data_IF_761914989387
#
_entry.id   IF_761914989387
#
_cell.length_a   1.000
_cell.length_b   1.000
_cell.length_c   1.000
_cell.angle_alpha   90.00
_cell.angle_beta   90.00
_cell.angle_gamma   90.00
#
_symmetry.space_group_name_H-M   'P 1'
#
loop_
_entity.id
_entity.type
_entity.pdbx_description
1 polymer ?
#
# COMPACT_ATOMS: atom_id res chain seq x y z
N UNK A 1 23.30 7.59 13.92
CA UNK A 1 21.73 8.28 12.86
C UNK A 1 21.42 7.36 12.42
N UNK A 2 19.85 7.65 12.23
CA UNK A 2 18.78 6.02 11.70
C UNK A 2 19.19 6.51 10.15
N UNK A 3 19.27 5.65 9.69
CA UNK A 3 19.30 5.99 8.17
C UNK A 3 18.56 4.45 7.18
N UNK A 4 17.61 4.78 7.11
CA UNK A 4 16.24 4.55 5.91
C UNK A 4 16.35 4.67 4.47
N UNK A 5 16.65 3.88 3.77
CA UNK A 5 16.54 4.59 1.85
C UNK A 5 14.69 4.17 1.90
N UNK A 6 13.98 3.86 2.56
CA UNK A 6 12.52 3.51 1.91
C UNK A 6 11.45 4.40 3.12
N UNK A 7 10.39 4.26 2.78
CA UNK A 7 9.23 4.69 4.03
C UNK A 7 7.84 3.49 3.87
N UNK A 8 7.68 2.60 4.69
CA UNK A 8 6.41 2.00 4.50
C UNK A 8 5.01 2.63 5.73
N UNK A 9 3.86 3.04 4.44
CA UNK A 9 3.12 4.22 5.41
C UNK A 9 2.01 3.08 5.35
N UNK A 10 1.24 2.69 6.42
CA UNK A 10 0.01 1.62 6.53
C UNK A 10 -1.08 3.04 6.77
N UNK A 11 -2.48 2.26 6.47
CA UNK A 11 -3.81 2.96 6.43
C UNK A 11 -4.09 2.85 8.34
N UNK A 12 -3.73 1.56 8.51
CA UNK A 12 -4.59 1.15 10.20
C UNK A 12 -3.01 1.18 10.99
N UNK A 13 -3.30 1.10 12.37
CA UNK A 13 -1.90 1.83 13.03
C UNK A 13 -1.87 0.39 13.51
N UNK A 14 -2.72 -0.25 13.81
CA UNK A 14 -2.28 -2.02 13.81
C UNK A 14 -1.66 -2.63 13.21
N UNK A 15 -1.68 -2.20 11.79
CA UNK A 15 -0.73 -2.99 11.05
C UNK A 15 0.45 -2.47 11.17
N UNK A 16 0.73 -1.27 11.15
CA UNK A 16 2.16 -0.75 11.71
C UNK A 16 2.72 -1.23 12.99
N UNK A 17 1.72 -1.24 13.79
CA UNK A 17 2.45 -1.67 15.06
C UNK A 17 3.14 -3.21 15.02
N UNK A 18 1.87 -3.79 14.08
CA UNK A 18 2.09 -5.18 14.18
C UNK A 18 4.02 -5.37 13.12
N UNK A 19 4.20 -4.39 12.21
CA UNK A 19 5.05 -4.01 11.51
C UNK A 19 6.60 -4.18 12.40
N UNK A 20 6.25 -3.14 13.04
CA UNK A 20 7.56 -2.77 14.33
C UNK A 20 7.43 -3.86 15.00
N UNK A 21 6.71 -4.41 15.61
CA UNK A 21 7.11 -5.90 16.48
C UNK A 21 7.55 -6.99 16.13
N UNK A 22 7.06 -7.02 14.66
CA UNK A 22 7.84 -8.43 13.90
C UNK A 22 9.73 -8.42 12.93
N UNK A 23 10.01 -6.45 13.83
CA UNK A 23 11.57 -6.04 13.10
C UNK A 23 11.55 -5.90 11.90
N UNK A 24 10.55 -5.76 11.22
CA UNK A 24 10.60 -5.32 9.64
C UNK A 24 11.12 -4.09 9.31
N UNK A 25 10.87 -3.05 10.06
CA UNK A 25 11.72 -1.75 9.70
C UNK A 25 13.36 -1.64 9.92
N UNK A 26 13.96 -3.06 10.60
CA UNK A 26 14.95 -3.47 10.50
C UNK A 26 15.55 -4.08 9.88
N UNK A 27 14.66 -5.42 9.42
CA UNK A 27 15.42 -6.21 8.41
C UNK A 27 15.14 -5.48 6.90
N UNK A 28 14.27 -4.58 6.73
CA UNK A 28 14.00 -4.44 5.23
C UNK A 28 14.49 -2.53 5.27
N UNK A 29 15.49 -1.90 6.55
CA UNK A 29 16.13 -1.06 6.10
C UNK A 29 14.53 0.14 5.94
N UNK A 30 13.55 -0.01 6.54
CA UNK A 30 12.97 1.02 6.11
C UNK A 30 12.01 1.60 7.72
N UNK A 31 11.85 2.84 7.61
CA UNK A 31 11.00 3.92 8.50
C UNK A 31 9.26 3.17 8.29
N UNK A 32 8.55 3.00 9.71
CA UNK A 32 7.60 1.89 9.23
C UNK A 32 6.48 3.51 9.90
N UNK A 33 5.62 4.51 9.71
CA UNK A 33 4.35 5.14 10.13
C UNK A 33 3.00 4.84 9.95
N UNK A 34 1.87 4.92 10.47
CA UNK A 34 0.43 5.31 9.99
C UNK A 34 0.38 6.65 9.56
N UNK A 35 -0.66 6.22 8.65
CA UNK A 35 -1.54 7.60 7.82
C UNK A 35 -1.74 8.39 9.29
N UNK A 36 -1.61 8.20 10.52
CA UNK A 36 -2.50 9.15 11.68
C UNK A 36 -2.01 9.10 12.60
N UNK A 37 -0.39 9.13 11.99
CA UNK A 37 0.47 9.88 12.93
C UNK A 37 1.51 8.65 13.92
N UNK A 38 1.04 7.47 13.77
CA UNK A 38 1.87 6.41 14.69
C UNK A 38 3.28 6.25 13.60
N UNK A 39 4.38 6.00 14.54
CA UNK A 39 4.79 5.91 16.12
C UNK A 39 5.13 7.50 15.94
N UNK A 40 4.29 8.72 17.47
CA UNK A 40 4.31 9.71 17.39
C UNK A 40 5.60 10.22 17.55
N UNK A 41 6.54 9.54 18.67
CA UNK A 41 7.44 9.62 18.72
C UNK A 41 8.75 10.41 18.21
N UNK A 42 8.82 9.51 16.61
CA UNK A 42 9.39 9.43 15.32
C UNK A 42 8.82 10.20 13.93
N UNK A 43 7.58 10.01 14.11
CA UNK A 43 6.90 10.97 12.81
C UNK A 43 7.31 11.86 12.15
N UNK A 44 7.05 13.22 13.11
CA UNK A 44 8.02 14.17 12.38
C UNK A 44 9.44 14.30 11.91
N UNK A 45 10.14 13.22 12.69
CA UNK A 45 11.54 13.43 12.54
C UNK A 45 11.44 12.24 11.05
N UNK A 46 11.09 11.28 10.93
CA UNK A 46 10.95 10.52 9.66
C UNK A 46 10.23 11.43 8.44
N UNK A 47 9.32 12.11 8.96
CA UNK A 47 8.56 12.91 7.39
C UNK A 47 9.79 14.08 7.11
N UNK A 48 10.45 14.83 8.03
CA UNK A 48 11.37 15.06 7.62
C UNK A 48 12.65 14.77 6.80
N UNK A 49 13.07 13.51 6.97
CA UNK A 49 14.05 12.94 6.70
C UNK A 49 13.62 12.80 5.36
N UNK A 50 12.48 12.17 4.66
CA UNK A 50 12.24 11.89 3.90
C UNK A 50 12.05 12.84 2.98
N UNK A 51 11.53 13.72 3.56
CA UNK A 51 11.31 15.36 2.62
C UNK A 51 12.85 15.79 2.08
N UNK A 52 13.67 15.42 2.98
CA UNK A 52 15.17 15.96 2.50
C UNK A 52 15.85 15.26 1.29
N UNK A 53 15.63 13.60 1.30
CA UNK A 53 16.05 12.59 0.48
C UNK A 53 14.65 12.09 -0.70
N UNK A 54 14.86 13.11 -1.47
CA UNK A 54 13.73 12.79 -2.59
C UNK A 54 14.00 11.08 -3.44
N UNK A 55 15.02 10.69 -3.22
CA UNK A 55 15.62 9.44 -3.73
C UNK A 55 14.75 8.37 -3.09
N UNK A 56 14.05 8.45 -1.76
CA UNK A 56 13.35 7.42 -0.56
C UNK A 56 12.43 6.91 -1.50
N UNK A 57 12.45 5.56 -1.16
CA UNK A 57 10.92 5.06 -1.86
C UNK A 57 9.81 4.82 -1.19
N UNK A 58 8.53 5.45 -1.18
CA UNK A 58 7.45 5.40 -0.23
C UNK A 58 6.70 3.98 -0.66
N UNK A 59 5.86 3.18 -0.13
CA UNK A 59 5.31 2.01 0.16
C UNK A 59 4.06 2.33 0.61
N UNK A 60 2.83 2.21 0.06
CA UNK A 60 1.48 2.12 0.63
C UNK A 60 0.49 0.87 0.78
N UNK A 61 0.41 0.63 2.15
CA UNK A 61 -0.06 -0.64 2.82
C UNK A 61 -1.63 -0.34 3.24
N UNK A 62 -2.94 -1.08 2.79
CA UNK A 62 -3.93 -0.74 3.15
C UNK A 62 -4.65 -1.68 2.92
N UNK A 63 -6.21 -1.30 3.63
CA UNK A 63 -7.30 -2.58 3.52
C UNK A 63 -7.75 -2.57 2.21
N UNK A 64 -8.54 -3.36 2.11
CA UNK A 64 -9.55 -3.55 0.38
C UNK A 64 -10.75 -3.02 1.32
N UNK A 65 -10.78 -1.05 1.77
CA UNK A 65 -11.83 -0.67 2.16
C UNK A 65 -11.54 0.72 1.65
N UNK A 66 -12.58 1.84 1.15
CA UNK A 66 -12.91 3.08 1.36
C UNK A 66 -11.59 4.09 1.42
N UNK A 67 -11.53 3.63 2.61
CA UNK A 67 -10.36 4.76 3.30
C UNK A 67 -8.95 4.47 3.17
N UNK A 68 -8.74 2.85 3.09
CA UNK A 68 -7.42 2.04 2.26
C UNK A 68 -6.95 2.62 1.43
N UNK A 69 -8.06 2.34 0.14
CA UNK A 69 -7.88 2.54 -1.43
C UNK A 69 -7.67 4.18 -1.60
N UNK A 70 -8.13 4.81 -0.84
CA UNK A 70 -7.89 5.92 -0.66
C UNK A 70 -5.63 6.63 -0.20
N UNK A 71 -5.64 6.34 0.62
CA UNK A 71 -4.20 6.51 1.04
C UNK A 71 -3.20 6.96 0.21
N UNK A 72 -3.02 6.41 -1.20
CA UNK A 72 -2.24 6.99 -2.03
C UNK A 72 -3.00 8.13 -2.42
N UNK A 73 -3.63 8.58 -2.61
CA UNK A 73 -4.36 9.31 -3.21
C UNK A 73 -4.11 10.83 -2.30
N UNK A 74 -4.17 10.38 -0.76
CA UNK A 74 -3.95 11.29 0.39
C UNK A 74 -2.65 11.54 0.44
N UNK A 75 -1.73 10.61 0.01
CA UNK A 75 -0.46 10.55 0.18
C UNK A 75 0.16 11.82 -0.61
N UNK A 76 -0.40 11.64 -1.90
CA UNK A 76 -0.22 12.93 -3.27
C UNK A 76 -0.34 13.81 -2.86
N UNK A 77 -1.55 13.99 -1.92
CA UNK A 77 -2.16 15.39 -2.36
C UNK A 77 -1.85 15.84 -1.11
N UNK A 78 -1.97 15.76 -0.07
CA UNK A 78 -1.74 16.14 1.18
C UNK A 78 -0.40 17.09 1.35
N UNK A 79 -0.74 18.34 2.20
CA UNK A 79 0.52 19.39 2.15
C UNK A 79 1.36 18.48 3.30
N UNK A 80 0.72 18.01 4.09
CA UNK A 80 1.36 17.13 5.47
C UNK A 80 1.76 15.85 5.01
N UNK A 81 2.28 15.48 3.61
CA UNK A 81 2.56 13.99 3.28
C UNK A 81 3.72 14.98 2.40
N UNK A 82 2.80 14.33 0.68
CA UNK A 82 4.17 14.75 -0.63
C UNK A 82 3.06 15.37 -1.13
N UNK A 83 2.22 16.14 -0.95
CA UNK A 83 1.66 16.73 -1.77
C UNK A 83 2.31 17.81 -2.72
N UNK A 84 3.70 17.86 -2.65
CA UNK A 84 4.64 18.36 -3.58
C UNK A 84 5.15 17.60 -4.62
N UNK A 85 4.31 15.97 -4.75
CA UNK A 85 4.93 14.77 -5.59
C UNK A 85 6.74 14.69 -5.52
N UNK A 86 7.21 15.21 -4.44
CA UNK A 86 8.80 14.92 -4.02
C UNK A 86 8.91 13.09 -4.29
N UNK A 87 8.17 12.40 -4.49
CA UNK A 87 8.54 10.99 -3.83
C UNK A 87 8.09 10.06 -4.60
N UNK A 88 8.72 9.24 -4.81
CA UNK A 88 7.78 7.59 -5.83
C UNK A 88 7.29 7.09 -4.57
N UNK A 89 5.98 6.74 -5.21
CA UNK A 89 4.78 6.05 -3.88
C UNK A 89 4.58 4.49 -4.99
N UNK A 90 4.64 3.49 -4.20
CA UNK A 90 4.27 2.56 -5.14
C UNK A 90 2.93 1.64 -4.01
N UNK A 91 1.88 1.45 -4.32
CA UNK A 91 0.58 1.00 -3.90
C UNK A 91 1.31 -0.95 -3.45
N UNK A 92 1.35 -1.33 -2.36
CA UNK A 92 1.06 -2.74 -1.55
C UNK A 92 0.00 -3.11 -1.32
N UNK A 93 -0.89 -2.02 -1.10
CA UNK A 93 -1.88 -2.28 -0.54
C UNK A 93 -3.51 -3.08 -1.39
N UNK A 94 -4.10 -4.08 -0.58
CA UNK A 94 -5.03 -4.63 -0.74
C UNK A 94 -5.79 -4.51 -1.79
N UNK A 95 -6.61 -4.47 -3.35
CA UNK A 95 -7.56 -4.32 -3.97
C UNK A 95 -8.25 -4.76 -3.94
N UNK A 96 -9.87 -4.43 -3.71
CA UNK A 96 -10.95 -5.55 -4.36
C UNK A 96 -11.03 -6.43 -5.56
N UNK A 97 -10.11 -6.13 -6.68
CA UNK A 97 -10.21 -6.78 -7.72
C UNK A 97 -8.77 -8.26 -7.32
N UNK A 98 -8.28 -7.99 -6.25
CA UNK A 98 -7.68 -9.22 -5.64
C UNK A 98 -8.30 -10.00 -4.78
N UNK A 99 -9.46 -9.55 -3.94
CA UNK A 99 -10.41 -10.28 -3.00
C UNK A 99 -10.97 -10.67 -4.02
N UNK A 100 -11.85 -10.57 -5.77
CA UNK A 100 -12.68 -11.40 -6.33
C UNK A 100 -12.10 -12.67 -6.88
N UNK A 101 -10.59 -12.43 -6.50
CA UNK A 101 -10.16 -13.56 -7.65
C UNK A 101 -9.72 -15.06 -6.56
N UNK A 102 -9.94 -15.11 -5.36
CA UNK A 102 -9.98 -15.53 -3.83
C UNK A 102 -10.48 -15.35 -3.07
N UNK A 103 -11.77 -16.59 -3.03
CA UNK A 103 -13.23 -16.75 -2.66
C UNK A 103 -12.75 -17.16 -1.14
N UNK A 104 -11.69 -17.23 -0.57
CA UNK A 104 -11.07 -17.81 0.86
C UNK A 104 -11.31 -16.44 1.48
N UNK A 105 -11.21 -15.15 0.96
CA UNK A 105 -10.96 -14.19 1.81
C UNK A 105 -12.12 -13.91 2.23
N UNK A 106 -12.39 -14.13 4.06
CA UNK A 106 -13.51 -12.94 4.62
C UNK A 106 -13.81 -12.04 4.27
N UNK A 107 -15.07 -11.63 3.49
CA UNK A 107 -15.55 -10.26 3.25
C UNK A 107 -16.39 -9.54 4.37
N UNK A 108 -15.87 -8.50 4.69
CA UNK A 108 -17.11 -7.81 5.47
C UNK A 108 -17.99 -6.83 4.93
N UNK A 109 -18.89 -6.20 5.56
CA UNK A 109 -19.70 -5.32 5.27
C UNK A 109 -20.02 -4.56 5.95
N UNK A 110 -20.38 -2.94 6.03
CA UNK A 110 -21.11 -2.56 6.72
C UNK A 110 -21.68 -0.88 6.25
N UNK A 111 -22.53 -0.41 6.83
CA UNK A 111 -23.39 0.99 5.94
C UNK A 111 -22.12 2.08 6.35
N UNK A 112 -21.41 2.09 7.35
CA UNK A 112 -20.32 2.78 7.44
C UNK A 112 -19.41 2.84 6.39
N UNK A 113 -18.72 1.75 5.52
CA UNK A 113 -18.16 1.41 4.36
C UNK A 113 -18.73 1.82 2.80
N UNK A 114 -20.33 1.68 3.05
CA UNK A 114 -21.15 1.94 2.15
C UNK A 114 -21.08 3.57 1.88
N UNK A 115 -21.64 4.33 3.23
CA UNK A 115 -21.19 5.66 3.43
C UNK A 115 -19.69 6.39 2.90
N UNK A 116 -18.71 5.71 3.36
CA UNK A 116 -17.50 6.25 2.70
C UNK A 116 -17.40 6.12 1.26
N UNK A 117 -17.68 4.48 0.93
CA UNK A 117 -17.50 4.67 -0.39
C UNK A 117 -18.38 5.79 -1.69
N UNK A 118 -19.38 5.85 -1.17
CA UNK A 118 -19.87 7.57 -1.58
C UNK A 118 -19.32 8.90 -1.53
N UNK A 119 -18.30 8.40 -0.87
CA UNK A 119 -17.79 9.88 -0.33
C UNK A 119 -16.07 9.80 -0.90
N UNK A 120 -15.71 8.87 -2.00
CA UNK A 120 -14.65 8.64 -2.65
C UNK A 120 -14.58 9.35 -3.40
N UNK A 121 -13.14 10.29 -3.64
CA UNK A 121 -12.84 11.61 -4.38
C UNK A 121 -12.94 10.91 -5.97
N UNK A 122 -12.93 11.92 -7.14
CA UNK A 122 -13.16 11.43 -8.37
C UNK A 122 -11.62 11.15 -8.60
N UNK A 123 -10.67 11.25 -8.23
CA UNK A 123 -9.06 10.77 -8.61
C UNK A 123 -9.23 9.18 -8.00
N UNK A 124 -9.81 8.65 -6.83
CA UNK A 124 -9.55 7.32 -6.73
C UNK A 124 -10.57 6.69 -7.51
N UNK A 125 -12.06 7.36 -7.49
CA UNK A 125 -12.84 6.72 -8.41
C UNK A 125 -12.54 6.47 -10.18
N UNK A 126 -11.76 6.63 -10.65
CA UNK A 126 -11.47 6.44 -11.97
C UNK A 126 -10.04 5.88 -11.27
N UNK A 127 -9.38 5.61 -10.70
CA UNK A 127 -8.20 3.94 -10.67
C UNK A 127 -9.36 2.69 -10.37
N UNK A 128 -10.54 2.96 -9.76
CA UNK A 128 -11.00 1.73 -10.01
C UNK A 128 -12.32 0.87 -10.86
N UNK A 129 -12.10 0.08 -11.25
CA UNK A 129 -12.89 -0.95 -12.02
C UNK A 129 -14.48 -0.41 -11.56
N UNK A 130 -15.36 -0.52 -12.52
CA UNK A 130 -16.92 -0.37 -12.00
C UNK A 130 -17.26 -1.32 -11.35
N UNK A 131 -16.77 -2.92 -11.13
CA UNK A 131 -17.02 -3.97 -10.08
C UNK A 131 -16.51 -3.64 -9.06
N UNK A 132 -15.21 -3.02 -8.95
CA UNK A 132 -14.88 -2.83 -7.16
C UNK A 132 -15.08 -1.40 -7.05
N UNK A 133 -15.70 -0.62 -7.44
CA UNK A 133 -16.68 0.87 -7.05
C UNK A 133 -18.14 0.56 -7.12
N UNK A 134 -18.54 -1.14 -7.42
CA UNK A 134 -20.43 -1.31 -7.04
C UNK A 134 -19.95 -2.57 -5.75
N UNK A 135 -18.49 -2.80 -5.54
CA UNK A 135 -18.43 -3.58 -4.58
C UNK A 135 -18.46 -2.88 -3.06
N UNK A 136 -17.46 -1.75 -3.20
CA UNK A 136 -17.23 -0.90 -1.93
C UNK A 136 -18.76 -0.04 -2.20
N UNK A 137 -19.62 0.37 -3.15
CA UNK A 137 -21.01 1.30 -2.76
C UNK A 137 -21.89 0.09 -2.07
N UNK A 138 -21.44 -0.66 -2.44
CA UNK A 138 -22.62 -2.13 -1.25
C UNK A 138 -21.64 -2.11 0.01
N UNK A 139 -21.08 -1.86 0.49
CA UNK A 139 -20.09 -1.40 1.89
C UNK A 139 -19.65 -2.66 2.34
N UNK A 140 -18.85 -3.09 1.22
CA UNK A 140 -18.07 -4.25 1.53
C UNK A 140 -16.55 -4.21 1.54
N UNK A 141 -16.09 -4.46 2.25
CA UNK A 141 -14.29 -4.51 2.68
C UNK A 141 -13.78 -5.64 3.15
N UNK A 142 -12.40 -5.79 3.16
CA UNK A 142 -11.28 -6.76 3.55
C UNK A 142 -10.68 -5.41 4.63
N UNK A 143 -10.20 -5.84 5.45
CA UNK A 143 -9.20 -5.50 6.74
C UNK A 143 -7.88 -6.34 6.58
N UNK A 144 -6.55 -6.01 6.31
CA UNK A 144 -5.30 -6.55 6.72
C UNK A 144 -5.32 -7.54 7.89
N UNK A 145 -5.96 -6.70 9.03
CA UNK A 145 -5.91 -7.97 9.96
C UNK A 145 -6.41 -8.70 10.12
N UNK A 146 -7.30 -9.46 8.90
CA UNK A 146 -8.33 -10.65 8.38
C UNK A 146 -7.16 -11.76 8.25
N UNK A 147 -5.77 -11.76 7.95
CA UNK A 147 -4.74 -12.40 7.45
C UNK A 147 -3.61 -12.78 8.76
N UNK A 148 -2.91 -13.50 8.46
CA UNK A 148 -2.16 -13.66 9.60
C UNK A 148 -1.04 -12.95 9.07
N UNK A 149 -0.11 -12.45 10.58
CA UNK A 149 0.92 -11.11 10.32
C UNK A 149 1.93 -12.14 9.38
N UNK A 150 2.32 -13.21 9.79
CA UNK A 150 3.50 -14.22 8.33
C UNK A 150 2.70 -13.48 7.33
N UNK A 151 1.60 -13.97 6.51
CA UNK A 151 1.27 -13.37 5.13
C UNK A 151 1.33 -11.98 4.59
N UNK A 152 1.35 -11.25 5.63
CA UNK A 152 1.31 -9.42 5.61
C UNK A 152 2.47 -9.52 5.42
N UNK A 153 3.46 -9.90 6.42
CA UNK A 153 4.93 -9.76 6.04
C UNK A 153 5.55 -10.06 4.72
N UNK A 154 4.98 -11.57 4.18
CA UNK A 154 5.48 -12.03 2.96
C UNK A 154 5.33 -11.26 1.83
N UNK A 155 3.78 -10.96 1.77
CA UNK A 155 3.74 -9.65 0.59
C UNK A 155 4.07 -8.67 0.76
N UNK A 156 4.56 -7.95 1.85
CA UNK A 156 5.07 -6.65 1.77
C UNK A 156 6.47 -6.69 1.10
N UNK A 157 7.00 -8.09 1.79
CA UNK A 157 8.84 -8.58 1.06
C UNK A 157 8.90 -8.72 -0.09
N UNK A 158 8.05 -9.36 -0.30
CA UNK A 158 7.97 -9.59 -2.02
C UNK A 158 7.98 -8.25 -3.12
N UNK A 159 6.43 -7.44 -2.45
CA UNK A 159 6.36 -6.14 -2.62
C UNK A 159 7.56 -5.34 -2.75
N UNK A 160 8.32 -5.27 -2.45
CA UNK A 160 9.55 -4.50 -2.53
C UNK A 160 10.44 -4.88 -3.37
N UNK A 161 10.64 -6.40 -3.00
CA UNK A 161 11.80 -6.81 -3.89
C UNK A 161 11.66 -7.09 -5.24
N UNK A 162 10.20 -6.90 -5.35
CA UNK A 162 9.92 -6.89 -7.26
C UNK A 162 9.76 -5.58 -7.69
N UNK A 163 9.91 -4.71 -6.66
CA UNK A 163 9.92 -2.88 -6.75
C UNK A 163 11.55 -2.26 -7.23
N UNK A 164 12.46 -3.23 -6.55
CA UNK A 164 13.77 -3.29 -7.08
C UNK A 164 13.77 -3.60 -8.09
N UNK A 165 13.95 -5.04 -8.31
CA UNK A 165 14.12 -5.32 -9.25
C UNK A 165 13.35 -4.92 -10.86
N UNK A 166 11.85 -4.42 -10.84
CA UNK A 166 11.89 -3.58 -12.20
C UNK A 166 12.55 -2.22 -11.89
N UNK A 167 12.81 -1.09 -10.82
CA UNK A 167 13.58 0.14 -10.89
C UNK A 167 15.11 -0.53 -11.51
N UNK A 168 15.84 -1.62 -11.23
CA UNK A 168 17.10 -1.89 -12.09
C UNK A 168 17.20 -2.39 -13.49
N UNK A 169 16.08 -2.76 -13.90
CA UNK A 169 15.55 -3.24 -15.25
C UNK A 169 15.79 -1.90 -15.84
N UNK A 170 14.78 -1.06 -15.44
CA UNK A 170 14.61 0.54 -16.05
C UNK A 170 15.90 1.08 -16.36
N UNK A 171 16.53 1.38 -15.30
CA UNK A 171 18.56 1.87 -15.59
C UNK A 171 18.92 1.01 -16.23
N UNK A 172 18.59 0.23 -16.56
CA UNK A 172 19.71 -0.92 -17.76
C UNK A 172 19.66 -0.68 -19.28
N UNK A 173 18.91 0.29 -19.66
CA UNK A 173 18.54 0.40 -20.88
C UNK A 173 18.52 -0.71 -21.64
N UNK A 174 16.80 -0.93 -22.12
CA UNK A 174 15.90 -1.89 -22.83
C UNK A 174 15.36 -3.08 -22.10
N UNK A 175 13.85 -3.07 -21.97
CA UNK A 175 13.11 -4.06 -21.29
C UNK A 175 11.56 -3.37 -20.99
N UNK A 176 10.96 -3.21 -22.26
CA UNK A 176 9.51 -3.96 -21.97
C UNK A 176 9.16 -5.10 -20.65
N UNK A 177 9.28 -4.89 -19.94
CA UNK A 177 8.60 -5.96 -19.00
C UNK A 177 7.01 -6.37 -18.54
N UNK A 178 6.87 -6.91 -19.66
CA UNK A 178 5.25 -7.39 -19.27
C UNK A 178 5.64 -8.67 -18.47
N UNK A 179 5.57 -8.74 -17.15
CA UNK A 179 5.09 -9.71 -16.78
C UNK A 179 3.76 -10.15 -16.18
N UNK A 180 3.53 -11.17 -16.85
CA UNK A 180 2.59 -12.34 -16.64
C UNK A 180 2.91 -13.15 -16.04
N UNK A 181 2.22 -13.41 -14.54
CA UNK A 181 2.75 -14.51 -13.46
C UNK A 181 1.90 -15.02 -13.60
N UNK A 182 2.65 -16.19 -14.62
CA UNK A 182 2.75 -17.78 -14.86
C UNK A 182 2.58 -18.44 -14.13
N UNK A 183 1.62 -18.99 -12.74
CA UNK A 183 2.12 -20.16 -12.09
C UNK A 183 2.61 -20.32 -11.38
N UNK A 184 3.08 -20.78 -9.98
CA UNK A 184 3.76 -21.44 -8.65
C UNK A 184 2.82 -21.87 -8.09
N UNK A 185 2.04 -22.73 -8.38
CA UNK A 185 1.19 -22.96 -7.44
C UNK A 185 -0.03 -22.56 -5.91
N UNK A 186 -1.40 -22.94 -6.69
CA UNK A 186 -2.63 -22.16 -6.32
C UNK A 186 -2.30 -22.05 -4.86
N UNK A 187 -3.52 -20.74 -4.33
CA UNK A 187 -4.05 -19.99 -3.45
C UNK A 187 -3.57 -19.10 -2.91
N UNK A 188 -2.55 -18.69 -3.53
CA UNK A 188 -2.09 -17.24 -2.95
C UNK A 188 -2.97 -15.95 -3.45
N UNK A 189 -3.55 -14.94 -2.79
CA UNK A 189 -3.42 -13.38 -3.10
C UNK A 189 -2.18 -13.04 -3.32
N UNK A 190 -2.60 -12.75 -4.81
CA UNK A 190 -1.41 -11.69 -5.40
C UNK A 190 -1.48 -10.49 -4.93
N UNK A 191 -0.78 -9.74 -4.35
CA UNK A 191 -0.86 -8.31 -4.63
C UNK A 191 -0.26 -7.57 -5.69
N UNK A 192 -0.72 -7.26 -6.53
CA UNK A 192 -0.11 -6.71 -8.18
C UNK A 192 0.29 -5.15 -7.44
N UNK A 193 1.84 -5.08 -7.67
CA UNK A 193 2.06 -3.84 -7.94
C UNK A 193 1.65 -2.24 -8.92
N UNK A 194 0.81 -1.61 -8.28
CA UNK A 194 0.41 -0.52 -9.50
C UNK A 194 1.83 0.50 -9.31
N UNK A 195 2.49 0.21 -10.83
CA UNK A 195 2.87 1.22 -11.00
C UNK A 195 2.21 2.41 -11.54
N UNK A 196 1.84 3.30 -11.02
CA UNK A 196 0.62 4.40 -11.26
C UNK A 196 1.65 5.43 -12.12
N UNK A 197 2.11 5.27 -13.26
CA UNK A 197 2.87 6.13 -14.05
C UNK A 197 1.68 7.27 -14.15
N UNK A 198 1.93 8.19 -13.45
CA UNK A 198 0.97 9.80 -13.72
C UNK A 198 2.34 11.02 -13.70
#
# INVERSE_FOLDING_TARGET
AYSFDRLVVCDRTAIAQMLIANNFHFEYNCAVLSITGYPQSIFSTVLEMVRRNRSLTVYALHDASPSGISLVNNLRTSPNWFGDGSVNIYDLGLLPRQVFKNPKVFVGESEEMKQQARQLSPAVRQNLRAEELSWLEAGKFVELESFSPQKILQVLSQGIAKTRATAQAVDGGDGLVVVDGGDINGDYLQFYIYDTFG
#
